data_IF_157098411690
#
_entry.id   IF_157098411690
#
_cell.length_a   1.000
_cell.length_b   1.000
_cell.length_c   1.000
_cell.angle_alpha   90.00
_cell.angle_beta   90.00
_cell.angle_gamma   90.00
#
_symmetry.space_group_name_H-M   'P 1'
#
loop_
_entity.id
_entity.type
_entity.pdbx_description
1 polymer ?
#
# COMPACT_ATOMS: atom_id res chain seq x y z
N UNK A 1 9.86 24.32 57.41
CA UNK A 1 8.95 23.78 58.04
C UNK A 1 8.15 22.12 58.23
N UNK A 2 8.01 22.25 59.18
CA UNK A 2 7.87 20.35 59.41
C UNK A 2 6.52 19.80 59.19
N UNK A 3 6.46 18.49 58.59
CA UNK A 3 5.59 17.63 58.73
C UNK A 3 4.80 17.41 59.99
N UNK A 4 3.61 17.81 59.95
CA UNK A 4 2.31 17.40 60.88
C UNK A 4 2.29 16.04 61.10
N UNK A 5 1.76 15.24 62.00
CA UNK A 5 1.61 14.19 62.60
C UNK A 5 -0.21 14.32 63.15
N UNK A 6 -0.64 12.73 62.80
CA UNK A 6 -2.12 12.89 63.63
C UNK A 6 -1.63 11.34 64.60
N UNK A 7 -1.89 11.21 65.64
CA UNK A 7 -1.82 10.08 66.18
C UNK A 7 -3.20 9.85 66.97
N UNK A 8 -3.50 8.42 67.33
CA UNK A 8 -4.40 7.76 67.59
C UNK A 8 -5.17 8.52 68.56
N UNK A 9 -6.20 8.10 68.51
CA UNK A 9 -7.08 7.70 70.23
C UNK A 9 -7.99 6.44 70.34
N UNK A 10 -7.58 5.87 71.06
CA UNK A 10 -8.57 4.10 71.49
C UNK A 10 -9.22 4.25 72.18
N UNK A 11 -10.95 3.20 71.94
CA UNK A 11 -11.01 2.84 73.33
C UNK A 11 -12.71 1.94 72.47
N UNK A 12 -11.75 0.25 72.45
CA UNK A 12 -12.23 -0.68 73.60
C UNK A 12 -13.57 -0.84 74.21
N UNK A 13 -14.88 -1.73 73.52
CA UNK A 13 -15.33 -2.29 74.44
C UNK A 13 -15.96 -3.85 73.87
N UNK A 14 -15.57 -4.49 74.05
CA UNK A 14 -16.62 -6.19 73.58
C UNK A 14 -17.32 -6.94 74.20
N UNK A 15 -17.74 -7.84 74.32
CA UNK A 15 -17.64 -9.37 73.37
C UNK A 15 -18.96 -9.88 73.06
N UNK A 16 -19.40 -9.92 71.73
CA UNK A 16 -20.44 -11.04 71.86
C UNK A 16 -19.74 -12.15 70.46
N UNK A 17 -19.74 -13.57 71.01
CA UNK A 17 -19.73 -14.56 70.10
C UNK A 17 -20.76 -14.96 69.38
N UNK A 18 -20.46 -15.03 67.93
CA UNK A 18 -21.05 -15.80 67.43
C UNK A 18 -20.37 -16.94 66.43
N UNK A 19 -20.48 -18.38 66.70
CA UNK A 19 -19.68 -19.42 65.84
C UNK A 19 -20.53 -19.68 64.44
N UNK A 20 -20.46 -18.71 63.97
CA UNK A 20 -20.55 -19.53 62.28
C UNK A 20 -19.58 -19.69 61.45
N UNK A 21 -19.38 -21.36 61.25
CA UNK A 21 -18.33 -22.28 60.45
C UNK A 21 -19.29 -22.01 59.13
N UNK A 22 -18.53 -21.02 58.38
CA UNK A 22 -19.11 -21.12 56.73
C UNK A 22 -17.38 -21.69 56.02
N UNK A 23 -17.91 -22.99 55.44
CA UNK A 23 -16.49 -23.95 54.72
C UNK A 23 -16.75 -22.59 53.48
N UNK A 24 -15.94 -22.20 53.30
CA UNK A 24 -15.37 -21.47 52.17
C UNK A 24 -15.00 -22.19 51.23
N UNK A 25 -15.59 -23.08 50.29
CA UNK A 25 -15.15 -23.08 49.17
C UNK A 25 -14.60 -22.56 48.26
N UNK A 26 -13.38 -22.43 48.29
CA UNK A 26 -12.41 -21.49 47.22
C UNK A 26 -12.76 -22.33 46.01
N UNK A 27 -13.46 -22.18 45.01
CA UNK A 27 -14.08 -22.10 43.73
C UNK A 27 -12.87 -21.51 43.39
N UNK A 28 -11.34 -22.29 43.09
CA UNK A 28 -10.86 -22.03 41.95
C UNK A 28 -11.66 -21.52 40.28
N UNK A 29 -11.50 -20.60 40.53
CA UNK A 29 -12.21 -19.97 38.57
C UNK A 29 -10.78 -20.33 37.85
N UNK A 30 -10.36 -21.83 38.36
CA UNK A 30 -9.49 -20.95 36.07
C UNK A 30 -10.28 -21.10 35.47
N UNK A 31 -9.83 -19.59 35.09
CA UNK A 31 -9.88 -18.93 34.30
C UNK A 31 -8.76 -19.67 33.34
N UNK A 32 -9.28 -20.79 32.65
CA UNK A 32 -8.71 -20.74 31.28
C UNK A 32 -8.15 -19.55 30.46
N UNK A 33 -7.40 -18.91 30.38
CA UNK A 33 -6.35 -18.15 29.13
C UNK A 33 -6.54 -19.48 29.03
N UNK A 34 -7.69 -19.50 27.52
CA UNK A 34 -7.75 -20.08 26.77
C UNK A 34 -7.23 -18.70 25.94
N UNK A 35 -5.70 -20.66 25.33
CA UNK A 35 -4.50 -20.68 24.65
C UNK A 35 -4.91 -19.72 23.77
N UNK A 36 -4.80 -18.54 23.68
CA UNK A 36 -4.55 -17.24 22.40
C UNK A 36 -4.66 -18.64 20.86
N UNK A 37 -5.25 -18.40 20.04
CA UNK A 37 -5.91 -19.71 18.99
C UNK A 37 -4.10 -19.14 17.85
N UNK A 38 -4.10 -19.57 17.40
CA UNK A 38 -2.73 -19.94 16.92
C UNK A 38 -3.08 -19.41 15.44
N UNK A 39 -2.88 -18.23 15.12
CA UNK A 39 -2.70 -17.65 14.02
C UNK A 39 -1.79 -17.71 12.86
N UNK A 40 -1.34 -18.50 12.09
CA UNK A 40 0.06 -18.93 11.13
C UNK A 40 0.37 -17.72 10.49
N UNK A 41 -0.43 -16.44 9.95
CA UNK A 41 -0.24 -15.44 9.55
C UNK A 41 0.92 -14.35 10.16
N UNK A 42 0.23 -14.54 11.32
CA UNK A 42 0.28 -13.63 12.55
C UNK A 42 1.68 -13.92 13.40
N UNK A 43 1.73 -15.21 13.96
CA UNK A 43 2.21 -15.73 15.13
C UNK A 43 3.00 -16.14 14.27
N UNK A 44 3.28 -16.91 13.47
CA UNK A 44 4.41 -18.33 12.94
C UNK A 44 5.38 -17.60 11.73
N UNK A 45 4.45 -17.28 10.72
CA UNK A 45 4.82 -17.03 9.61
C UNK A 45 6.14 -15.73 9.63
N UNK A 46 5.70 -14.78 10.44
CA UNK A 46 7.15 -13.68 10.56
C UNK A 46 8.48 -14.64 11.57
N UNK A 47 8.11 -15.39 12.48
CA UNK A 47 9.22 -16.44 13.15
C UNK A 47 9.99 -17.08 11.46
N UNK A 48 9.18 -17.78 11.02
CA UNK A 48 10.21 -18.86 9.72
C UNK A 48 10.59 -18.02 8.96
N UNK A 49 9.82 -16.52 8.33
CA UNK A 49 10.68 -15.84 7.63
C UNK A 49 11.58 -15.12 7.59
N UNK A 50 12.22 -15.06 9.21
CA UNK A 50 12.89 -13.57 9.83
C UNK A 50 14.00 -14.97 9.54
N UNK A 51 14.05 -16.13 10.28
CA UNK A 51 14.77 -17.39 11.27
C UNK A 51 15.07 -18.31 10.17
N UNK A 52 14.22 -18.76 9.18
CA UNK A 52 14.37 -20.19 8.53
C UNK A 52 14.45 -19.97 6.97
N UNK A 53 13.64 -19.16 6.32
CA UNK A 53 13.49 -18.43 4.85
C UNK A 53 14.59 -18.46 4.17
N UNK A 54 15.89 -17.88 4.80
CA UNK A 54 17.30 -17.89 4.17
C UNK A 54 17.79 -19.60 3.64
N UNK A 55 17.68 -20.47 4.53
CA UNK A 55 18.48 -21.60 4.00
C UNK A 55 17.12 -22.42 4.04
N UNK A 56 16.16 -22.29 3.75
CA UNK A 56 14.67 -23.27 3.74
C UNK A 56 13.53 -22.59 3.11
N UNK A 57 13.91 -21.25 2.55
CA UNK A 57 13.03 -20.73 1.58
C UNK A 57 12.82 -21.09 0.17
N UNK A 58 11.82 -20.19 -0.29
CA UNK A 58 11.95 -19.62 -2.14
C UNK A 58 13.12 -20.50 -2.72
N UNK A 59 14.48 -19.64 -2.38
CA UNK A 59 15.75 -19.78 -2.79
C UNK A 59 16.33 -20.55 -3.57
N UNK A 60 16.32 -21.71 -5.17
CA UNK A 60 16.77 -23.01 -4.80
C UNK A 60 17.85 -22.81 -4.69
N UNK A 61 18.73 -21.97 -5.15
CA UNK A 61 20.30 -22.07 -5.06
C UNK A 61 21.06 -21.58 -3.43
N UNK A 62 20.35 -22.06 -2.41
CA UNK A 62 20.74 -21.33 -1.40
C UNK A 62 19.85 -22.82 0.13
N UNK A 63 19.04 -23.13 -0.53
CA UNK A 63 18.17 -24.25 -0.13
C UNK A 63 18.72 -25.15 0.31
N UNK A 64 19.11 -25.24 2.00
CA UNK A 64 19.38 -26.90 2.49
C UNK A 64 18.26 -27.79 2.34
N UNK A 65 19.17 -29.43 2.30
CA UNK A 65 18.29 -30.19 2.70
C UNK A 65 17.11 -30.68 1.56
N UNK A 66 16.61 -29.69 1.18
CA UNK A 66 15.83 -29.97 0.37
C UNK A 66 14.17 -29.37 0.45
N UNK A 67 14.57 -28.79 1.99
CA UNK A 67 13.17 -28.60 2.63
C UNK A 67 13.08 -27.04 2.44
N UNK A 68 11.73 -27.17 2.59
CA UNK A 68 10.92 -25.86 2.05
C UNK A 68 9.85 -25.31 3.45
N UNK A 69 10.26 -24.56 4.07
CA UNK A 69 9.44 -24.12 5.15
C UNK A 69 8.21 -23.12 4.79
N UNK A 70 8.67 -22.68 3.19
CA UNK A 70 7.60 -21.47 2.81
C UNK A 70 6.45 -22.03 2.31
N UNK A 71 6.23 -23.16 2.14
CA UNK A 71 5.05 -24.17 1.53
C UNK A 71 4.63 -25.05 2.36
N UNK A 72 3.54 -25.60 2.88
CA UNK A 72 3.00 -25.97 3.36
C UNK A 72 2.93 -27.45 2.79
N UNK A 73 3.48 -28.21 1.55
CA UNK A 73 3.73 -29.15 0.99
C UNK A 73 5.14 -30.14 1.39
N UNK A 74 5.71 -28.59 0.95
CA UNK A 74 7.37 -28.87 1.59
C UNK A 74 7.60 -28.87 2.61
N UNK A 75 7.41 -28.35 3.49
CA UNK A 75 7.51 -28.35 5.34
C UNK A 75 7.19 -29.89 5.53
N UNK A 76 5.91 -30.62 4.98
CA UNK A 76 5.47 -31.72 5.27
C UNK A 76 5.70 -33.01 4.19
N UNK A 77 6.58 -32.64 3.27
CA UNK A 77 7.10 -33.99 2.45
C UNK A 77 8.24 -34.23 3.31
N UNK A 78 8.28 -35.89 2.82
CA UNK A 78 9.54 -36.80 2.85
C UNK A 78 10.56 -35.74 2.78
N UNK A 79 11.92 -35.61 3.17
CA UNK A 79 13.36 -35.44 3.15
C UNK A 79 13.89 -36.57 2.64
N UNK A 80 14.98 -36.18 1.86
CA UNK A 80 16.19 -37.31 1.49
C UNK A 80 16.88 -38.04 2.49
N UNK A 81 16.75 -37.57 3.83
CA UNK A 81 17.24 -38.32 4.63
C UNK A 81 16.22 -39.08 5.89
N UNK A 82 14.73 -38.97 5.09
CA UNK A 82 13.84 -39.89 5.33
C UNK A 82 12.63 -39.08 6.86
N UNK A 83 13.31 -37.35 6.94
CA UNK A 83 12.69 -37.06 7.79
C UNK A 83 11.98 -36.49 7.53
N UNK A 84 10.85 -35.81 8.31
CA UNK A 84 9.53 -34.98 7.42
C UNK A 84 9.95 -33.38 8.40
N UNK A 85 9.70 -32.48 7.88
CA UNK A 85 9.82 -31.24 8.35
C UNK A 85 9.08 -31.00 9.59
N UNK A 86 7.61 -30.87 8.93
CA UNK A 86 6.76 -30.81 10.14
C UNK A 86 5.76 -32.03 10.41
N UNK A 87 5.51 -32.76 11.42
CA UNK A 87 4.43 -33.58 11.08
C UNK A 87 2.73 -33.25 12.07
N UNK A 88 2.27 -32.41 11.22
CA UNK A 88 1.38 -31.82 11.88
C UNK A 88 0.72 -33.11 13.38
N UNK A 89 0.52 -31.90 14.75
CA UNK A 89 -0.10 -32.66 15.91
C UNK A 89 0.98 -33.57 16.47
N UNK A 90 2.23 -33.84 15.98
CA UNK A 90 3.46 -34.50 16.61
C UNK A 90 4.62 -33.96 16.77
N UNK A 91 5.21 -33.24 17.64
CA UNK A 91 6.19 -32.25 18.24
C UNK A 91 7.37 -33.23 17.88
N UNK A 92 7.21 -34.67 18.47
CA UNK A 92 8.65 -35.40 18.34
C UNK A 92 9.09 -36.12 17.36
N UNK A 93 8.29 -36.03 16.10
CA UNK A 93 8.59 -36.36 14.79
C UNK A 93 9.30 -34.96 14.11
N UNK A 94 8.52 -34.16 13.96
CA UNK A 94 8.35 -32.62 14.00
C UNK A 94 10.14 -32.56 13.82
N UNK A 95 11.22 -32.60 12.80
CA UNK A 95 12.01 -32.13 12.32
C UNK A 95 12.77 -30.51 12.67
N UNK A 96 11.71 -30.11 12.22
CA UNK A 96 11.74 -28.62 12.43
C UNK A 96 11.73 -28.44 13.99
N UNK A 97 11.35 -28.69 14.97
CA UNK A 97 11.17 -28.63 16.60
C UNK A 97 12.23 -29.04 17.43
N UNK A 98 12.59 -30.66 16.29
CA UNK A 98 14.29 -30.97 17.34
C UNK A 98 15.23 -30.51 16.97
N UNK A 99 15.20 -29.39 16.16
CA UNK A 99 16.39 -28.38 15.10
C UNK A 99 16.31 -27.54 16.40
N UNK A 100 15.22 -26.80 16.67
CA UNK A 100 15.14 -25.95 17.43
C UNK A 100 15.84 -25.70 18.95
N UNK A 101 15.43 -26.88 19.39
CA UNK A 101 15.56 -27.75 20.30
C UNK A 101 16.72 -28.45 20.91
N UNK A 102 17.72 -29.07 19.92
CA UNK A 102 19.00 -29.03 20.04
C UNK A 102 20.08 -28.66 20.37
N UNK A 103 20.86 -29.61 21.45
CA UNK A 103 21.74 -28.84 22.19
C UNK A 103 23.47 -28.93 20.78
N UNK A 104 23.47 -29.91 20.30
CA UNK A 104 24.32 -29.72 19.26
C UNK A 104 24.64 -28.77 18.07
N UNK A 105 25.51 -28.31 18.54
CA UNK A 105 26.20 -26.75 17.77
C UNK A 105 25.80 -27.19 16.21
N UNK A 106 26.14 -27.92 16.04
CA UNK A 106 26.11 -29.05 14.33
C UNK A 106 24.64 -28.70 13.97
N UNK A 107 23.77 -29.11 14.63
CA UNK A 107 21.95 -29.84 14.39
C UNK A 107 21.09 -28.53 14.73
N UNK A 108 21.87 -27.48 15.49
CA UNK A 108 20.85 -26.43 16.21
C UNK A 108 20.74 -25.27 14.41
N UNK A 109 18.88 -25.15 14.84
CA UNK A 109 18.97 -24.55 13.95
C UNK A 109 17.99 -23.23 14.49
N UNK A 110 18.52 -21.73 14.15
CA UNK A 110 19.34 -21.33 13.12
C UNK A 110 20.84 -22.11 13.60
N UNK A 111 21.60 -22.24 13.08
CA UNK A 111 23.14 -22.38 13.17
C UNK A 111 23.13 -21.06 13.63
N UNK A 112 24.55 -21.17 14.92
CA UNK A 112 24.97 -19.77 15.19
C UNK A 112 26.14 -19.02 14.31
N UNK A 113 26.21 -19.75 13.19
CA UNK A 113 27.02 -18.29 12.51
C UNK A 113 25.62 -17.68 11.42
N UNK A 114 24.40 -18.11 11.55
CA UNK A 114 23.71 -17.10 10.70
C UNK A 114 23.40 -16.09 11.67
N UNK A 115 23.55 -15.35 12.81
CA UNK A 115 23.77 -14.74 13.70
C UNK A 115 22.58 -14.68 13.74
N UNK A 116 21.24 -15.44 14.03
CA UNK A 116 19.48 -15.33 14.46
C UNK A 116 19.44 -16.49 15.16
N UNK A 117 18.73 -15.95 16.17
CA UNK A 117 18.07 -16.76 17.50
C UNK A 117 16.89 -16.84 17.64
N UNK A 118 15.91 -17.89 18.04
CA UNK A 118 14.53 -17.55 18.63
C UNK A 118 14.48 -17.60 19.93
N UNK A 119 13.63 -16.33 20.02
CA UNK A 119 13.49 -16.27 21.33
C UNK A 119 12.40 -16.71 21.99
N UNK A 120 12.35 -17.22 23.34
CA UNK A 120 11.27 -18.50 23.73
C UNK A 120 9.83 -18.28 23.28
N UNK A 121 9.90 -16.92 23.34
CA UNK A 121 8.34 -16.86 23.36
C UNK A 121 8.10 -17.64 21.67
N UNK A 122 8.71 -17.18 20.32
CA UNK A 122 9.18 -17.58 19.45
C UNK A 122 8.63 -19.15 19.01
N UNK A 123 9.76 -20.04 20.16
CA UNK A 123 9.94 -21.37 20.28
C UNK A 123 8.94 -21.65 20.90
N UNK A 124 8.08 -21.61 21.66
CA UNK A 124 6.74 -21.94 22.31
C UNK A 124 5.50 -21.72 21.30
N UNK A 125 5.65 -20.58 20.61
CA UNK A 125 4.17 -20.23 19.74
C UNK A 125 4.64 -21.66 18.28
N UNK A 126 5.87 -21.90 17.76
CA UNK A 126 6.00 -23.35 17.22
C UNK A 126 5.85 -24.26 17.55
N UNK A 127 5.97 -24.53 18.84
CA UNK A 127 5.49 -25.48 19.28
C UNK A 127 3.88 -25.82 19.54
N UNK A 128 3.36 -24.94 19.67
CA UNK A 128 1.90 -24.61 20.04
C UNK A 128 1.28 -25.13 18.66
N UNK A 129 1.57 -24.41 17.85
CA UNK A 129 1.43 -24.39 16.05
C UNK A 129 1.65 -25.97 15.52
N UNK A 130 2.94 -26.48 16.07
CA UNK A 130 2.75 -27.77 15.53
C UNK A 130 1.89 -28.75 16.24
N UNK A 131 1.92 -28.69 17.60
CA UNK A 131 0.57 -29.40 18.45
C UNK A 131 -0.64 -28.81 18.00
N UNK A 132 -1.17 -28.12 17.67
CA UNK A 132 -2.55 -27.37 17.17
C UNK A 132 -2.95 -28.43 16.06
N UNK A 133 -1.69 -28.71 15.14
CA UNK A 133 -2.14 -29.61 13.85
C UNK A 133 -1.31 -28.60 12.50
N UNK A 134 -0.80 -27.49 13.06
CA UNK A 134 0.65 -26.84 12.15
C UNK A 134 -0.28 -26.81 10.99
N UNK A 135 -1.48 -26.09 11.28
CA UNK A 135 -2.02 -25.37 10.14
C UNK A 135 -1.37 -24.33 9.49
N UNK A 136 -1.56 -24.32 7.71
CA UNK A 136 -0.77 -23.04 7.25
C UNK A 136 -1.67 -22.37 6.81
N UNK A 137 -1.20 -20.91 7.00
CA UNK A 137 -1.90 -19.52 6.74
C UNK A 137 -1.08 -19.07 4.88
N UNK A 138 -1.66 -18.35 4.48
CA UNK A 138 -0.93 -17.15 3.47
C UNK A 138 -0.47 -16.15 4.28
N UNK A 139 0.67 -15.34 4.14
CA UNK A 139 0.98 -13.44 4.14
C UNK A 139 -0.61 -13.05 4.38
N UNK A 140 -0.86 -12.21 5.54
CA UNK A 140 -1.51 -11.86 5.67
C UNK A 140 -2.37 -10.75 4.22
N UNK A 141 -1.29 -10.10 3.61
CA UNK A 141 -1.67 -9.30 2.15
C UNK A 141 -2.49 -10.49 1.23
N UNK A 142 -2.45 -11.58 1.44
CA UNK A 142 -2.74 -12.89 0.03
C UNK A 142 -4.37 -13.17 0.93
N UNK A 143 -4.35 -13.17 2.07
CA UNK A 143 -5.91 -13.59 2.31
C UNK A 143 -7.28 -12.76 2.23
N UNK A 144 -8.12 -13.10 1.58
CA UNK A 144 -9.29 -12.13 1.50
C UNK A 144 -9.61 -11.36 2.66
N UNK A 145 -9.37 -10.02 2.93
CA UNK A 145 -10.23 -9.21 3.46
C UNK A 145 -11.38 -9.66 4.07
N UNK A 146 -11.58 -10.04 5.40
CA UNK A 146 -13.07 -10.53 6.35
C UNK A 146 -13.44 -9.17 7.07
N UNK A 147 -14.93 -8.84 6.43
CA UNK A 147 -15.20 -7.60 7.25
C UNK A 147 -15.46 -8.25 9.07
N UNK A 148 -14.50 -7.77 9.40
CA UNK A 148 -14.60 -7.59 11.04
C UNK A 148 -16.06 -7.55 11.72
N UNK A 149 -16.75 -7.61 13.22
CA UNK A 149 -17.78 -7.28 13.49
C UNK A 149 -16.93 -5.51 14.54
N UNK A 150 -18.00 -4.66 14.40
CA UNK A 150 -17.80 -3.56 14.69
C UNK A 150 -17.59 -3.69 16.54
N UNK A 151 -16.55 -2.96 17.22
CA UNK A 151 -16.58 -3.69 18.58
C UNK A 151 -18.14 -2.60 18.99
N UNK A 152 -18.18 -3.57 20.26
CA UNK A 152 -19.81 -2.34 20.80
C UNK A 152 -19.04 -1.42 21.76
N UNK A 153 -19.02 -0.40 21.72
CA UNK A 153 -18.35 0.72 23.43
C UNK A 153 -19.45 0.75 24.22
N UNK A 154 -19.16 0.21 25.32
CA UNK A 154 -19.77 -0.09 26.71
C UNK A 154 -19.49 1.48 27.39
N UNK A 155 -18.56 2.53 26.98
CA UNK A 155 -18.35 3.83 27.69
C UNK A 155 -18.61 4.91 26.41
N UNK A 156 -19.67 5.88 26.91
CA UNK A 156 -20.54 6.33 25.78
C UNK A 156 -19.73 7.84 25.75
N UNK A 157 -18.92 8.13 26.57
CA UNK A 157 -18.05 9.60 26.75
C UNK A 157 -17.57 10.17 24.91
N UNK A 158 -16.84 9.14 24.25
CA UNK A 158 -16.50 9.37 22.98
C UNK A 158 -17.60 9.31 22.28
N UNK A 159 -18.18 10.67 22.20
CA UNK A 159 -19.31 10.19 21.06
C UNK A 159 -18.93 10.33 19.63
N UNK A 160 -18.81 9.44 18.59
CA UNK A 160 -18.26 9.03 17.85
C UNK A 160 -19.15 7.79 16.86
N UNK A 161 -19.65 8.32 15.85
CA UNK A 161 -20.22 7.54 14.60
C UNK A 161 -19.68 6.68 13.65
N UNK A 162 -18.16 6.77 13.85
CA UNK A 162 -17.85 5.99 12.98
C UNK A 162 -16.91 4.78 13.20
N UNK A 163 -17.22 3.90 12.82
CA UNK A 163 -16.57 2.53 13.02
C UNK A 163 -15.14 2.86 13.39
N UNK A 164 -14.58 3.05 12.51
CA UNK A 164 -12.71 2.99 13.13
C UNK A 164 -12.85 3.72 14.18
N UNK A 165 -13.32 4.32 14.42
CA UNK A 165 -12.98 4.78 16.05
C UNK A 165 -13.06 4.02 17.09
N UNK A 166 -14.38 3.12 17.09
CA UNK A 166 -14.75 1.78 17.95
C UNK A 166 -14.02 1.02 18.26
N UNK A 167 -13.03 0.61 17.20
CA UNK A 167 -11.74 -0.38 16.58
C UNK A 167 -10.64 0.31 17.87
N UNK A 168 -10.78 1.70 17.69
CA UNK A 168 -9.43 2.36 18.74
C UNK A 168 -9.83 2.43 19.95
N UNK A 169 -11.30 2.81 20.26
CA UNK A 169 -11.60 2.74 21.51
C UNK A 169 -11.49 1.60 22.12
N UNK A 170 -11.87 0.46 21.43
CA UNK A 170 -11.67 -1.08 22.02
C UNK A 170 -10.22 -1.52 22.38
N UNK A 171 -8.69 -1.13 21.69
CA UNK A 171 -8.06 -1.20 21.55
C UNK A 171 -7.06 -0.31 22.74
N UNK A 172 -7.77 1.08 22.92
CA UNK A 172 -7.48 1.85 24.47
C UNK A 172 -7.86 1.45 25.48
N UNK A 173 -8.92 0.82 25.45
CA UNK A 173 -9.78 0.15 27.14
C UNK A 173 -9.43 -1.06 27.55
N UNK A 174 -8.38 -1.78 26.70
CA UNK A 174 -7.34 -3.04 27.06
C UNK A 174 -6.45 -2.71 27.39
N UNK A 175 -5.39 -1.34 26.73
CA UNK A 175 -4.65 -1.02 27.17
C UNK A 175 -4.57 0.11 28.65
N UNK A 176 -5.77 0.02 28.94
CA UNK A 176 -5.63 1.16 30.33
C UNK A 176 -5.78 2.80 29.72
N UNK A 177 -6.03 2.88 28.30
CA UNK A 177 -5.98 4.19 28.21
C UNK A 177 -6.96 4.98 27.80
N UNK A 178 -7.17 6.40 28.06
CA UNK A 178 -8.27 7.00 27.08
C UNK A 178 -7.86 7.83 26.76
N UNK A 179 -9.05 8.16 25.24
CA UNK A 179 -8.63 9.50 24.44
C UNK A 179 -8.56 10.72 24.67
N UNK A 180 -7.70 11.93 24.12
CA UNK A 180 -7.43 12.79 24.45
C UNK A 180 -8.31 13.94 24.75
N UNK A 181 -8.56 15.13 24.85
CA UNK A 181 -9.26 16.02 24.42
C UNK A 181 -9.60 16.13 22.81
N UNK A 182 -10.42 16.90 21.98
CA UNK A 182 -10.57 17.07 20.53
C UNK A 182 -9.21 18.27 20.87
N UNK A 183 -8.63 18.87 19.40
CA UNK A 183 -7.80 19.67 19.41
C UNK A 183 -8.37 20.98 19.38
N UNK A 184 -7.94 22.59 19.54
CA UNK A 184 -8.43 23.08 19.06
C UNK A 184 -8.87 23.91 17.97
N UNK A 185 -9.61 24.49 17.38
CA UNK A 185 -10.28 25.16 16.02
C UNK A 185 -9.34 25.21 15.15
N UNK A 186 -8.36 26.20 15.97
CA UNK A 186 -6.74 26.98 15.41
C UNK A 186 -5.87 25.49 14.31
N UNK A 187 -5.97 24.42 15.92
CA UNK A 187 -5.05 23.36 15.48
C UNK A 187 -5.57 22.35 14.93
N UNK A 188 -6.78 22.29 14.68
CA UNK A 188 -7.81 21.10 13.61
C UNK A 188 -7.54 22.02 12.06
N UNK A 189 -7.74 23.64 12.27
CA UNK A 189 -7.86 24.09 10.70
C UNK A 189 -6.25 23.57 10.30
N UNK A 190 -5.12 23.77 11.03
CA UNK A 190 -3.95 23.69 10.86
C UNK A 190 -3.47 22.66 10.42
N UNK A 191 -4.24 21.54 11.11
CA UNK A 191 -3.65 20.03 10.48
C UNK A 191 -4.20 19.75 9.33
N UNK A 192 -5.41 19.69 9.17
CA UNK A 192 -6.35 19.29 7.77
C UNK A 192 -5.49 19.65 6.57
N UNK A 193 -5.62 21.28 7.04
CA UNK A 193 -4.98 22.09 5.49
C UNK A 193 -3.58 21.68 5.19
N UNK A 194 -2.63 21.48 6.72
CA UNK A 194 -1.29 20.76 5.84
C UNK A 194 -1.30 19.32 5.26
N UNK A 195 -2.44 18.53 6.19
CA UNK A 195 -2.91 16.80 5.49
C UNK A 195 -3.29 16.96 3.91
N UNK A 196 -4.57 17.52 3.42
CA UNK A 196 -5.38 17.52 2.50
C UNK A 196 -4.25 18.56 0.81
N UNK A 197 -3.72 19.55 1.71
CA UNK A 197 -3.14 20.41 0.36
C UNK A 197 -1.81 20.60 0.56
N UNK A 198 -0.72 19.93 1.97
CA UNK A 198 0.89 20.79 2.12
C UNK A 198 1.30 21.61 2.48
N UNK A 199 -0.15 23.00 2.72
CA UNK A 199 0.22 24.28 2.81
C UNK A 199 -0.63 24.83 3.97
N UNK A 200 0.27 25.52 4.72
CA UNK A 200 -0.77 26.08 5.79
C UNK A 200 -1.97 26.75 5.23
N UNK A 201 -3.26 27.13 6.16
CA UNK A 201 -4.47 28.36 5.69
C UNK A 201 -4.36 29.55 5.34
N UNK A 202 -4.82 30.19 5.00
CA UNK A 202 -4.52 31.74 5.31
C UNK A 202 -5.49 32.19 6.19
N UNK A 203 -5.06 33.18 6.64
CA UNK A 203 -5.88 34.15 7.63
C UNK A 203 -7.09 33.74 7.94
N UNK A 204 -7.53 34.65 6.60
CA UNK A 204 -9.35 34.48 6.26
C UNK A 204 -9.73 32.99 6.14
N UNK A 205 -9.16 32.06 6.08
CA UNK A 205 -9.50 30.48 5.87
C UNK A 205 -9.78 30.18 7.77
N UNK A 206 -8.73 30.47 8.34
CA UNK A 206 -8.86 30.43 9.63
C UNK A 206 -9.70 31.23 10.50
N UNK A 207 -9.89 32.88 10.15
CA UNK A 207 -10.95 33.61 11.06
C UNK A 207 -12.87 32.87 10.44
N UNK A 208 -12.72 32.46 9.19
CA UNK A 208 -14.16 31.75 8.65
C UNK A 208 -13.89 30.56 9.30
N UNK A 209 -13.25 29.47 9.71
CA UNK A 209 -13.76 28.36 10.20
C UNK A 209 -13.91 28.72 11.97
N UNK A 210 -13.22 29.34 12.64
CA UNK A 210 -13.21 30.12 13.98
C UNK A 210 -14.69 30.68 14.01
N UNK A 211 -14.94 31.81 13.14
CA UNK A 211 -16.67 32.22 13.15
C UNK A 211 -17.45 31.14 13.22
N UNK A 212 -17.32 29.92 12.42
CA UNK A 212 -18.43 29.28 12.50
C UNK A 212 -18.52 28.08 13.46
N UNK A 213 -20.01 28.66 14.54
CA UNK A 213 -20.30 28.25 15.58
C UNK A 213 -20.79 26.98 15.35
N UNK A 214 -21.55 26.11 14.08
CA UNK A 214 -22.14 25.44 13.42
C UNK A 214 -21.62 24.27 13.82
N UNK A 215 -22.55 22.87 14.80
CA UNK A 215 -22.00 21.56 14.93
C UNK A 215 -21.44 20.99 14.24
N UNK A 216 -21.50 21.09 13.13
CA UNK A 216 -20.86 20.87 11.71
C UNK A 216 -19.40 21.67 11.08
N UNK A 217 -18.97 22.36 11.76
CA UNK A 217 -18.51 23.16 11.09
C UNK A 217 -17.03 22.71 10.56
N UNK A 218 -16.72 21.90 10.96
CA UNK A 218 -15.09 21.14 10.66
C UNK A 218 -15.45 20.53 9.77
N UNK A 219 -16.59 19.48 9.75
CA UNK A 219 -16.87 18.44 8.43
C UNK A 219 -16.98 19.88 6.99
N UNK A 220 -17.70 21.09 6.95
CA UNK A 220 -17.73 22.10 6.12
C UNK A 220 -16.17 22.22 5.66
N UNK A 221 -15.38 22.24 6.77
CA UNK A 221 -14.06 22.75 6.52
C UNK A 221 -13.51 22.13 5.86
N UNK A 222 -13.57 20.59 6.00
CA UNK A 222 -12.94 19.34 5.21
C UNK A 222 -13.22 19.69 3.33
N UNK A 223 -14.56 19.69 3.74
CA UNK A 223 -15.61 19.60 2.24
C UNK A 223 -14.76 20.83 1.70
N UNK A 224 -14.55 21.45 2.29
CA UNK A 224 -14.02 23.16 1.36
C UNK A 224 -12.70 23.30 0.70
N UNK A 225 -12.20 22.08 1.48
CA UNK A 225 -10.68 21.88 1.27
C UNK A 225 -10.66 20.47 0.59
N UNK A 226 -11.04 19.92 0.43
CA UNK A 226 -11.61 18.36 -0.73
C UNK A 226 -12.15 18.90 -1.83
N UNK A 227 -12.23 20.27 -2.06
CA UNK A 227 -13.01 21.13 -3.22
C UNK A 227 -11.73 21.95 -3.97
N UNK A 228 -10.71 22.27 -3.49
CA UNK A 228 -9.60 23.05 -3.69
C UNK A 228 -8.83 22.39 -4.73
N UNK A 229 -8.87 22.58 -5.56
CA UNK A 229 -7.43 22.38 -6.82
C UNK A 229 -5.80 21.57 -6.47
N UNK A 230 -5.78 22.08 -5.10
CA UNK A 230 -4.53 21.67 -4.30
C UNK A 230 -4.74 20.45 -3.63
N UNK A 231 -5.71 19.92 -3.69
CA UNK A 231 -5.86 18.44 -2.71
C UNK A 231 -5.40 17.90 -3.66
N UNK A 232 -6.02 17.93 -5.19
CA UNK A 232 -5.56 17.21 -6.05
C UNK A 232 -3.79 16.84 -6.61
N UNK A 233 -3.05 18.14 -6.03
CA UNK A 233 -2.23 18.51 -6.16
C UNK A 233 -0.99 17.99 -4.95
N UNK A 234 -1.75 18.00 -3.72
CA UNK A 234 -1.06 17.35 -3.25
C UNK A 234 -0.98 15.56 -3.44
N UNK A 235 -2.18 15.34 -3.29
CA UNK A 235 -2.16 13.42 -3.69
C UNK A 235 -1.31 13.14 -4.65
N UNK A 236 -1.65 13.54 -5.92
CA UNK A 236 -1.08 13.72 -7.17
C UNK A 236 1.06 12.97 -6.36
N UNK A 237 1.28 14.18 -5.94
CA UNK A 237 2.69 14.46 -5.71
C UNK A 237 3.09 12.86 -5.07
N UNK A 238 2.75 12.32 -4.24
CA UNK A 238 3.08 10.94 -3.86
C UNK A 238 2.73 9.81 -5.14
N UNK A 239 1.61 9.91 -5.27
CA UNK A 239 1.43 9.16 -7.01
C UNK A 239 1.97 9.28 -7.98
N UNK A 240 2.84 10.38 -8.62
CA UNK A 240 3.98 10.84 -9.44
C UNK A 240 5.36 10.03 -9.04
N UNK A 241 5.50 10.39 -7.76
CA UNK A 241 6.44 9.94 -7.46
C UNK A 241 6.59 8.12 -7.42
N UNK A 242 5.81 7.65 -7.30
CA UNK A 242 5.37 6.34 -7.20
C UNK A 242 5.47 5.77 -8.95
N UNK A 243 4.70 6.48 -9.71
CA UNK A 243 4.97 6.81 -11.23
C UNK A 243 5.95 6.71 -11.62
N UNK A 244 7.27 7.00 -11.22
CA UNK A 244 8.49 7.47 -11.13
C UNK A 244 8.61 9.11 -12.37
N UNK A 245 7.32 9.84 -12.26
CA UNK A 245 7.34 11.03 -13.60
C UNK A 245 8.70 11.61 -13.05
N UNK A 246 8.75 12.18 -14.00
CA UNK A 246 10.09 13.51 -14.06
C UNK A 246 9.94 13.63 -15.09
N UNK A 247 10.36 15.41 -15.45
CA UNK A 247 10.54 16.56 -16.57
C UNK A 247 11.79 16.05 -16.68
N UNK A 248 12.65 15.36 -16.96
CA UNK A 248 13.53 14.87 -17.67
C UNK A 248 14.03 13.28 -17.79
N UNK A 249 15.15 12.97 -19.35
CA UNK A 249 14.89 11.20 -19.47
C UNK A 249 16.05 10.69 -18.40
N UNK A 250 16.61 11.59 -17.81
CA UNK A 250 17.57 10.77 -16.95
C UNK A 250 18.85 9.77 -17.89
N UNK A 251 19.33 8.95 -17.00
CA UNK A 251 20.67 7.70 -17.47
C UNK A 251 21.93 9.26 -17.95
N UNK A 252 22.16 9.01 -19.04
CA UNK A 252 23.62 9.69 -19.79
C UNK A 252 23.43 11.20 -19.85
N UNK A 253 22.09 11.40 -20.20
CA UNK A 253 22.39 13.08 -20.49
C UNK A 253 20.43 13.44 -19.63
N UNK A 254 20.69 13.94 -18.59
CA UNK A 254 19.64 14.61 -17.99
C UNK A 254 18.72 15.91 -18.83
N UNK A 255 18.39 15.66 -19.91
CA UNK A 255 17.66 16.63 -21.00
C UNK A 255 16.48 16.36 -20.39
N UNK A 256 15.64 17.72 -20.57
CA UNK A 256 14.25 17.96 -21.09
C UNK A 256 13.11 16.95 -21.40
N UNK A 257 12.13 16.28 -21.27
CA UNK A 257 11.21 15.87 -21.82
C UNK A 257 9.81 16.33 -21.17
N UNK A 258 9.13 16.67 -22.10
CA UNK A 258 7.74 17.01 -21.83
C UNK A 258 6.04 15.55 -21.84
N UNK A 259 6.31 15.38 -20.69
CA UNK A 259 5.40 14.61 -20.32
C UNK A 259 3.89 15.26 -18.89
N UNK A 260 4.08 16.72 -19.45
CA UNK A 260 3.24 17.51 -18.12
C UNK A 260 1.59 16.72 -18.64
N UNK A 261 1.43 16.47 -19.33
CA UNK A 261 -0.27 16.29 -19.76
C UNK A 261 -0.65 15.28 -18.65
N UNK A 262 0.18 13.83 -18.64
CA UNK A 262 0.14 12.94 -17.58
C UNK A 262 0.04 13.43 -16.13
N UNK A 263 0.67 14.33 -15.79
CA UNK A 263 1.01 14.92 -14.52
C UNK A 263 -0.65 15.58 -14.48
N UNK A 264 -0.92 16.71 -15.29
CA UNK A 264 -2.23 17.25 -14.90
C UNK A 264 -3.70 16.45 -15.15
N UNK A 265 -3.14 15.48 -15.83
CA UNK A 265 -4.30 14.16 -15.71
C UNK A 265 -4.05 13.36 -14.40
N UNK A 266 -3.11 13.33 -13.25
CA UNK A 266 -3.48 12.43 -11.86
C UNK A 266 -4.09 13.47 -11.13
N UNK A 267 -3.00 14.94 -10.78
CA UNK A 267 -3.70 15.59 -10.31
C UNK A 267 -5.77 16.07 -10.91
N UNK A 268 -6.00 15.96 -12.27
CA UNK A 268 -7.64 15.69 -12.22
C UNK A 268 -7.88 15.17 -11.84
N UNK A 269 -7.86 12.96 -11.94
CA UNK A 269 -8.13 12.39 -11.60
C UNK A 269 -8.40 12.52 -10.00
N UNK A 270 -7.60 13.04 -8.86
CA UNK A 270 -7.86 13.30 -7.83
C UNK A 270 -8.86 13.86 -7.27
N UNK A 271 -9.03 15.27 -7.85
CA UNK A 271 -9.65 16.35 -7.79
C UNK A 271 -11.02 15.98 -8.12
N UNK A 272 -11.64 15.27 -8.96
CA UNK A 272 -12.43 14.63 -9.90
C UNK A 272 -12.97 13.13 -9.02
N UNK A 273 -12.30 12.97 -7.96
CA UNK A 273 -12.57 11.56 -7.02
C UNK A 273 -12.95 10.37 -8.28
N UNK A 274 -11.95 10.15 -9.09
CA UNK A 274 -12.19 9.32 -9.82
C UNK A 274 -12.27 7.89 -9.29
N UNK A 275 -13.03 6.94 -9.86
CA UNK A 275 -13.01 5.50 -8.86
C UNK A 275 -11.99 4.93 -9.21
N UNK A 276 -11.11 3.80 -8.52
CA UNK A 276 -9.31 3.39 -8.47
C UNK A 276 -9.36 2.37 -9.49
N UNK A 277 -10.36 1.51 -10.24
CA UNK A 277 -10.66 0.58 -11.52
C UNK A 277 -10.59 1.60 -12.26
N UNK A 278 -10.84 2.65 -12.59
CA UNK A 278 -11.17 3.51 -13.85
C UNK A 278 -9.99 4.20 -14.06
N UNK A 279 -8.97 4.35 -12.80
CA UNK A 279 -7.92 5.18 -12.42
C UNK A 279 -6.56 4.07 -12.76
N UNK A 280 -7.01 3.07 -12.43
CA UNK A 280 -6.25 1.85 -13.03
C UNK A 280 -5.90 1.46 -14.45
N UNK A 281 -7.09 1.14 -15.10
CA UNK A 281 -7.43 1.06 -16.21
C UNK A 281 -6.99 1.96 -17.12
N UNK A 282 -7.25 3.35 -16.76
CA UNK A 282 -6.86 3.81 -18.23
C UNK A 282 -5.18 4.25 -18.07
N UNK A 283 -4.40 4.13 -16.86
CA UNK A 283 -3.04 4.23 -16.54
C UNK A 283 -2.17 2.89 -17.37
N UNK A 284 -2.95 1.63 -17.59
CA UNK A 284 -2.25 0.73 -17.60
C UNK A 284 -2.77 0.74 -19.05
N UNK A 285 -3.85 0.70 -19.49
CA UNK A 285 -4.35 0.13 -20.81
C UNK A 285 -5.21 1.68 -21.66
N UNK A 286 -5.33 2.70 -21.55
CA UNK A 286 -6.01 3.76 -21.79
C UNK A 286 -6.14 3.94 -23.04
N UNK A 287 -5.24 4.26 -23.76
CA UNK A 287 -4.69 3.98 -25.10
C UNK A 287 -5.63 2.98 -25.98
N UNK A 288 -5.61 1.88 -25.28
CA UNK A 288 -6.35 0.03 -25.77
C UNK A 288 -7.70 0.19 -25.73
N UNK A 289 -8.48 1.21 -24.83
CA UNK A 289 -9.99 1.41 -24.58
C UNK A 289 -10.05 1.01 -26.29
N UNK A 290 -11.88 0.91 -26.55
CA UNK A 290 -12.72 1.36 -27.70
C UNK A 290 -12.56 2.68 -27.73
N UNK A 291 -12.27 3.03 -29.25
CA UNK A 291 -12.41 4.86 -29.61
C UNK A 291 -11.78 5.65 -28.18
N UNK A 292 -10.64 5.62 -28.20
CA UNK A 292 -10.04 6.19 -26.81
C UNK A 292 -10.02 7.89 -26.54
N UNK A 293 -10.38 8.39 -25.53
CA UNK A 293 -10.46 9.91 -25.63
C UNK A 293 -9.02 10.03 -25.04
N UNK A 294 -8.87 11.50 -25.67
CA UNK A 294 -7.48 12.40 -25.30
C UNK A 294 -6.61 12.21 -23.96
N UNK A 295 -7.67 12.44 -22.84
CA UNK A 295 -7.49 12.10 -21.58
C UNK A 295 -7.13 10.46 -21.44
N UNK A 296 -7.43 9.70 -21.80
CA UNK A 296 -7.02 8.39 -21.38
C UNK A 296 -6.04 7.98 -22.39
N UNK A 297 -5.50 8.27 -23.56
CA UNK A 297 -4.56 8.24 -24.42
C UNK A 297 -3.26 8.89 -23.53
N UNK A 298 -3.68 10.47 -22.90
CA UNK A 298 -2.47 10.65 -21.68
C UNK A 298 -2.67 10.02 -20.06
N UNK A 299 -4.01 9.30 -20.09
CA UNK A 299 -3.42 8.31 -18.84
C UNK A 299 -2.45 7.29 -19.30
N UNK A 300 -2.06 6.44 -20.39
CA UNK A 300 -1.41 5.27 -20.43
C UNK A 300 -0.23 6.55 -20.49
N UNK A 301 -0.02 7.94 -19.95
CA UNK A 301 1.31 7.84 -19.72
C UNK A 301 1.77 7.37 -18.58
N UNK A 302 1.68 6.91 -17.88
CA UNK A 302 2.58 6.08 -16.85
C UNK A 302 3.07 5.00 -17.32
N UNK A 303 2.89 4.11 -18.77
CA UNK A 303 3.83 3.25 -19.13
C UNK A 303 5.68 3.57 -20.15
N UNK A 304 5.29 5.57 -19.65
CA UNK A 304 5.97 6.20 -20.70
C UNK A 304 6.88 6.84 -19.36
N UNK A 305 6.65 7.22 -17.59
CA UNK A 305 7.34 7.79 -16.77
C UNK A 305 8.66 6.91 -17.13
N UNK A 306 9.09 6.07 -17.67
CA UNK A 306 10.26 5.13 -17.05
C UNK A 306 11.16 5.90 -17.52
N UNK A 307 12.76 5.65 -17.17
CA UNK A 307 14.12 6.44 -17.53
C UNK A 307 14.54 5.97 -18.86
N UNK A 308 14.44 6.56 -19.53
CA UNK A 308 15.23 6.74 -21.37
C UNK A 308 16.62 7.36 -21.29
N UNK A 309 17.43 6.80 -22.16
CA UNK A 309 18.18 6.88 -23.00
C UNK A 309 18.38 7.77 -24.43
N UNK A 310 19.14 8.53 -24.83
CA UNK A 310 19.89 8.64 -26.03
C UNK A 310 21.48 8.60 -25.85
N UNK A 311 21.92 7.75 -25.23
CA UNK A 311 23.17 7.69 -25.15
C UNK A 311 23.76 7.08 -26.31
N UNK A 312 24.67 7.65 -27.22
CA UNK A 312 25.44 6.99 -28.45
C UNK A 312 26.61 5.67 -27.73
N UNK A 313 26.65 4.50 -28.52
CA UNK A 313 26.76 3.31 -28.33
C UNK A 313 26.34 2.47 -27.35
N UNK A 314 24.67 2.74 -27.02
CA UNK A 314 23.90 2.03 -26.65
C UNK A 314 23.77 0.85 -27.03
N UNK A 315 23.22 -0.62 -26.88
CA UNK A 315 22.69 -1.25 -27.71
C UNK A 315 20.93 -1.54 -27.29
N UNK A 316 20.28 -1.05 -28.78
CA UNK A 316 19.01 -1.40 -28.29
C UNK A 316 18.25 -2.40 -27.89
N UNK A 317 18.82 -3.66 -28.64
CA UNK A 317 18.27 -4.26 -27.76
C UNK A 317 18.30 -4.83 -26.60
N UNK A 318 19.44 -4.36 -25.53
CA UNK A 318 19.66 -4.52 -24.12
C UNK A 318 18.36 -3.48 -23.60
N UNK A 319 18.37 -2.44 -24.76
CA UNK A 319 17.03 -1.10 -23.22
C UNK A 319 15.73 -1.33 -23.84
N UNK A 320 15.40 -1.94 -25.08
CA UNK A 320 13.89 -2.67 -24.73
C UNK A 320 13.86 -3.59 -23.45
N UNK A 321 14.41 -4.39 -23.28
CA UNK A 321 14.49 -5.44 -22.47
C UNK A 321 14.24 -4.78 -20.92
N UNK A 322 15.81 -3.32 -20.53
CA UNK A 322 15.40 -2.84 -19.54
C UNK A 322 14.32 -1.92 -19.20
N UNK A 323 13.57 -1.55 -20.22
CA UNK A 323 12.14 -1.04 -20.09
C UNK A 323 11.23 -1.80 -19.57
N UNK A 324 10.98 -2.94 -20.15
CA UNK A 324 10.20 -3.91 -20.50
C UNK A 324 10.41 -4.49 -18.76
N UNK A 325 11.38 -5.09 -17.99
CA UNK A 325 12.11 -5.11 -16.68
C UNK A 325 11.42 -3.86 -16.14
N UNK A 326 12.03 -2.66 -16.27
CA UNK A 326 11.42 -1.17 -15.38
C UNK A 326 10.05 -1.46 -15.23
N UNK A 327 9.03 -1.35 -16.48
CA UNK A 327 7.51 -1.54 -16.29
C UNK A 327 6.86 -2.56 -15.50
N UNK A 328 7.46 -4.22 -15.65
CA UNK A 328 7.07 -4.88 -14.68
C UNK A 328 7.31 -4.36 -12.68
N UNK A 329 8.38 -4.37 -12.95
CA UNK A 329 8.81 -3.23 -11.39
C UNK A 329 7.94 -2.30 -11.11
N UNK A 330 7.93 -1.74 -11.92
CA UNK A 330 6.94 -0.63 -11.09
C UNK A 330 5.21 -0.99 -11.20
N UNK A 331 4.81 -1.02 -12.07
CA UNK A 331 3.75 -1.97 -12.20
C UNK A 331 3.14 -2.54 -10.69
N UNK A 332 4.23 -3.56 -10.90
CA UNK A 332 4.39 -5.06 -9.57
C UNK A 332 4.41 -3.96 -8.22
N UNK A 333 5.22 -3.08 -8.00
CA UNK A 333 5.65 -2.22 -6.75
C UNK A 333 4.47 -1.03 -6.28
N UNK A 334 3.41 -0.48 -7.33
CA UNK A 334 2.62 0.25 -7.29
C UNK A 334 1.88 -0.37 -6.96
N UNK A 335 0.85 -1.11 -8.17
CA UNK A 335 -0.84 -1.78 -7.69
C UNK A 335 -0.78 -3.32 -7.46
N UNK A 336 0.32 -3.87 -7.23
CA UNK A 336 0.37 -5.28 -6.21
C UNK A 336 1.44 -4.89 -4.71
N UNK A 337 1.80 -3.44 -5.16
CA UNK A 337 2.43 -3.62 -3.56
C UNK A 337 3.84 -4.81 -3.61
N UNK A 338 3.92 -5.12 -4.36
CA UNK A 338 4.87 -6.01 -4.53
C UNK A 338 6.12 -6.10 -5.28
N UNK A 339 7.72 -6.49 -4.60
CA UNK A 339 8.98 -6.09 -5.33
C UNK A 339 9.20 -7.48 -6.17
N UNK A 340 8.91 -7.35 -7.37
CA UNK A 340 8.88 -7.92 -8.15
C UNK A 340 10.38 -8.07 -8.96
N UNK A 341 11.19 -6.85 -9.05
CA UNK A 341 12.07 -7.11 -9.67
C UNK A 341 13.40 -8.08 -9.41
N UNK A 342 13.54 -8.64 -7.99
CA UNK A 342 14.42 -9.90 -7.73
C UNK A 342 13.65 -11.24 -8.66
N UNK A 343 12.81 -11.35 -9.20
CA UNK A 343 12.37 -12.44 -9.95
C UNK A 343 12.67 -12.05 -11.27
N UNK A 344 13.28 -10.89 -11.69
CA UNK A 344 14.22 -10.84 -12.82
C UNK A 344 14.93 -11.94 -13.06
N UNK A 345 16.14 -11.94 -12.20
CA UNK A 345 17.22 -13.00 -12.19
C UNK A 345 16.95 -14.33 -11.76
N UNK A 346 16.03 -14.70 -10.86
CA UNK A 346 15.90 -16.04 -10.32
C UNK A 346 14.45 -15.64 -9.26
N UNK A 347 13.82 -17.31 -9.03
CA UNK A 347 12.62 -17.20 -8.19
C UNK A 347 12.72 -15.91 -6.85
N UNK A 348 12.01 -15.05 -6.52
CA UNK A 348 11.30 -14.31 -5.63
C UNK A 348 12.19 -14.37 -4.12
N UNK A 349 13.02 -13.99 -3.02
CA UNK A 349 13.35 -14.78 -2.14
C UNK A 349 12.74 -14.84 -0.91
N UNK A 350 11.48 -13.87 -1.10
CA UNK A 350 11.22 -14.11 0.23
C UNK A 350 9.09 -14.04 0.05
N UNK A 351 8.51 -13.25 -1.48
CA UNK A 351 7.84 -13.02 -1.94
C UNK A 351 6.92 -14.54 -2.84
N UNK A 352 5.84 -14.56 -2.95
CA UNK A 352 5.51 -16.13 -3.67
C UNK A 352 5.18 -15.24 -5.20
N UNK A 353 6.54 -14.99 -5.50
CA UNK A 353 6.74 -14.65 -7.45
C UNK A 353 7.76 -15.45 -7.76
N UNK A 354 7.78 -16.27 -9.15
CA UNK A 354 8.39 -17.05 -10.08
C UNK A 354 9.37 -15.88 -10.74
N UNK A 355 10.61 -16.49 -11.26
CA UNK A 355 10.97 -15.84 -12.34
C UNK A 355 10.15 -16.14 -13.34
N UNK A 356 9.91 -17.26 -13.92
CA UNK A 356 8.45 -17.86 -14.77
C UNK A 356 7.22 -16.24 -14.74
N UNK A 357 6.83 -16.23 -13.65
CA UNK A 357 5.64 -15.30 -13.91
C UNK A 357 6.05 -13.75 -13.89
N UNK A 358 7.61 -13.98 -13.35
CA UNK A 358 7.60 -12.07 -14.00
C UNK A 358 8.10 -12.25 -15.41
N UNK A 359 8.72 -12.92 -15.93
CA UNK A 359 8.62 -13.21 -17.54
C UNK A 359 7.51 -13.34 -18.14
N UNK A 360 6.34 -13.82 -17.46
CA UNK A 360 4.68 -13.43 -18.24
C UNK A 360 4.32 -12.63 -18.12
N UNK A 361 4.44 -11.52 -16.91
CA UNK A 361 3.77 -10.06 -17.09
C UNK A 361 4.79 -8.89 -17.74
N UNK A 362 6.46 -9.67 -18.53
CA UNK A 362 7.34 -8.85 -18.95
C UNK A 362 6.71 -8.77 -20.28
N UNK A 363 5.93 -10.25 -20.94
CA UNK A 363 5.86 -10.28 -22.05
C UNK A 363 4.93 -8.93 -22.52
N UNK A 364 3.77 -9.12 -21.65
CA UNK A 364 2.97 -7.65 -22.30
C UNK A 364 3.82 -6.19 -22.47
N UNK A 365 4.97 -5.84 -21.51
CA UNK A 365 4.84 -4.58 -21.11
C UNK A 365 6.22 -4.58 -22.91
N UNK A 366 6.90 -5.81 -22.84
CA UNK A 366 7.68 -5.76 -24.21
C UNK A 366 6.99 -6.14 -25.75
N UNK A 367 5.94 -5.01 -25.15
CA UNK A 367 5.29 -5.27 -26.75
C UNK A 367 4.89 -3.73 -27.69
N UNK A 368 5.89 -2.91 -26.98
CA UNK A 368 5.47 -1.15 -27.04
C UNK A 368 6.54 -0.78 -28.56
N UNK A 369 5.63 -0.02 -28.92
CA UNK A 369 6.04 0.02 -29.85
C UNK A 369 7.15 1.51 -30.54
N UNK A 370 7.42 2.37 -28.88
CA UNK A 370 8.45 2.94 -28.72
C UNK A 370 10.09 2.47 -28.86
N UNK A 371 10.66 3.84 -29.21
CA UNK A 371 11.93 3.05 -30.11
C UNK A 371 12.90 3.09 -28.50
N UNK A 372 13.65 2.49 -28.68
CA UNK A 372 14.86 2.08 -27.53
C UNK A 372 15.35 3.28 -27.12
N UNK A 373 16.11 4.65 -28.23
CA UNK A 373 16.70 5.68 -28.11
C UNK A 373 15.72 6.92 -28.19
N UNK A 374 15.40 7.28 -26.91
CA UNK A 374 15.00 8.44 -27.13
C UNK A 374 15.43 9.91 -28.35
N UNK A 375 17.08 9.91 -28.62
CA UNK A 375 17.74 10.76 -29.32
C UNK A 375 17.46 12.37 -28.70
N UNK A 376 18.30 12.39 -27.32
CA UNK A 376 17.72 13.55 -26.61
C UNK A 376 16.79 14.76 -27.06
N UNK A 377 15.16 13.67 -27.11
CA UNK A 377 14.46 14.95 -27.91
C UNK A 377 13.55 15.40 -26.69
N UNK A 378 12.70 16.68 -26.90
CA UNK A 378 11.75 17.21 -26.06
C UNK A 378 10.41 16.16 -26.16
N UNK A 379 10.19 15.53 -27.08
CA UNK A 379 8.99 14.91 -27.22
C UNK A 379 9.36 13.55 -28.46
N UNK A 380 10.10 12.41 -27.80
CA UNK A 380 10.09 11.35 -28.26
C UNK A 380 9.10 10.74 -29.05
N UNK A 381 8.81 9.88 -30.58
CA UNK A 381 7.58 8.93 -30.88
C UNK A 381 7.53 8.23 -29.85
N UNK A 382 6.33 7.27 -29.54
CA UNK A 382 5.11 8.27 -30.32
C UNK A 382 4.43 9.31 -29.17
N UNK A 383 4.22 10.60 -30.04
CA UNK A 383 4.32 11.57 -29.46
C UNK A 383 2.69 11.89 -29.97
N UNK A 384 1.58 12.71 -29.42
CA UNK A 384 0.65 13.11 -29.87
C UNK A 384 0.23 14.60 -29.51
N UNK A 385 -0.80 15.31 -29.92
CA UNK A 385 -0.98 16.92 -29.51
C UNK A 385 -1.99 16.57 -28.49
N UNK A 386 -1.94 17.08 -27.42
CA UNK A 386 -2.52 16.90 -26.07
C UNK A 386 -3.07 18.28 -26.16
N UNK A 387 -4.09 18.88 -26.39
CA UNK A 387 -4.45 20.80 -26.21
C UNK A 387 -5.14 20.75 -25.11
N UNK A 388 -5.19 22.00 -24.89
CA UNK A 388 -5.70 22.19 -23.06
C UNK A 388 -7.20 22.29 -23.57
N UNK A 389 -7.96 22.21 -22.34
CA UNK A 389 -9.06 22.33 -22.42
C UNK A 389 -9.91 23.99 -22.93
N UNK A 390 -9.17 24.90 -23.03
CA UNK A 390 -9.12 26.22 -23.30
C UNK A 390 -8.76 26.16 -24.87
N UNK A 391 -7.60 25.43 -25.30
CA UNK A 391 -7.13 25.39 -26.53
C UNK A 391 -8.18 24.69 -27.01
N UNK A 392 -8.72 23.38 -26.63
CA UNK A 392 -10.12 22.52 -27.18
C UNK A 392 -11.34 23.72 -27.41
N UNK A 393 -11.65 24.04 -26.49
CA UNK A 393 -12.94 25.00 -26.60
C UNK A 393 -12.59 26.07 -28.03
N UNK A 394 -11.44 26.78 -28.08
CA UNK A 394 -11.31 27.68 -28.92
C UNK A 394 -11.16 26.90 -30.72
N UNK A 395 -11.07 25.92 -30.43
CA UNK A 395 -11.07 25.13 -31.81
C UNK A 395 -12.23 24.50 -32.28
N UNK A 396 -13.47 24.28 -31.19
CA UNK A 396 -14.58 23.84 -31.73
C UNK A 396 -15.02 25.42 -32.11
N UNK A 397 -14.42 26.33 -31.43
CA UNK A 397 -15.60 27.76 -31.61
C UNK A 397 -14.66 28.28 -33.21
N UNK A 398 -13.81 28.26 -33.34
CA UNK A 398 -12.96 28.15 -34.67
C UNK A 398 -13.44 27.60 -35.92
N UNK A 399 -13.81 26.02 -35.59
CA UNK A 399 -14.31 24.81 -36.58
C UNK A 399 -15.86 25.51 -36.66
N UNK A 400 -17.04 25.83 -35.99
CA UNK A 400 -18.00 26.29 -35.84
C UNK A 400 -18.04 27.52 -36.76
N UNK A 401 -16.92 28.27 -37.11
CA UNK A 401 -16.91 29.37 -37.35
C UNK A 401 -16.18 29.40 -39.26
N UNK A 402 -15.82 27.96 -39.28
CA UNK A 402 -14.95 28.17 -40.20
C UNK A 402 -15.97 27.18 -41.06
N UNK A 403 -16.94 26.56 -40.58
CA UNK A 403 -18.23 25.94 -41.06
C UNK A 403 -19.09 26.82 -41.49
N UNK A 404 -19.04 28.22 -40.83
CA UNK A 404 -20.43 28.96 -41.11
C UNK A 404 -19.65 29.74 -42.43
N UNK A 405 -18.25 30.06 -42.14
CA UNK A 405 -17.63 30.87 -43.59
C UNK A 405 -17.68 30.32 -44.89
N UNK A 406 -17.81 29.01 -44.46
CA UNK A 406 -17.63 27.83 -45.76
C UNK A 406 -19.02 27.70 -46.58
N UNK A 407 -20.25 27.78 -45.47
CA UNK A 407 -21.78 27.81 -45.71
C UNK A 407 -22.04 29.27 -46.78
N UNK A 408 -21.12 30.21 -46.00
CA UNK A 408 -21.20 31.71 -46.88
C UNK A 408 -20.84 31.45 -48.20
N UNK A 409 -19.67 30.84 -48.85
CA UNK A 409 -18.81 30.98 -49.88
C UNK A 409 -20.22 30.64 -50.97
N UNK A 410 -20.93 29.65 -50.96
CA UNK A 410 -21.15 29.19 -52.15
C UNK A 410 -22.13 30.55 -52.80
N UNK A 411 -23.07 31.22 -51.52
CA UNK A 411 -24.16 32.18 -51.38
C UNK A 411 -23.10 33.66 -52.24
N UNK A 412 -21.98 33.69 -51.61
CA UNK A 412 -21.20 35.09 -52.36
C UNK A 412 -20.67 34.77 -54.01
N UNK A 413 -20.13 33.28 -53.74
CA UNK A 413 -19.60 33.51 -55.39
C UNK A 413 -20.80 33.18 -56.69
N UNK A 414 -22.17 33.30 -56.19
CA UNK A 414 -23.46 33.65 -56.83
C UNK A 414 -23.62 35.12 -57.31
N UNK A 415 -22.99 35.67 -56.60
CA UNK A 415 -22.93 37.35 -56.79
C UNK A 415 -21.82 37.75 -57.73
N UNK A 416 -21.09 37.05 -57.55
CA UNK A 416 -19.64 37.22 -58.82
C UNK A 416 -19.45 36.88 -60.39
N UNK A 417 -20.17 37.83 -60.67
CA UNK A 417 -19.17 37.64 -62.57
C UNK A 417 -18.41 37.31 -62.34
N UNK A 418 -17.70 36.37 -62.96
CA UNK A 418 -16.57 36.10 -63.45
C UNK A 418 -16.61 36.06 -65.43
N UNK A 419 -16.07 37.12 -65.87
CA UNK A 419 -15.87 37.38 -66.90
C UNK A 419 -14.20 36.71 -67.33
N UNK A 420 -14.02 35.88 -68.07
CA UNK A 420 -12.64 35.44 -68.25
C UNK A 420 -11.95 36.25 -69.00
N UNK A 421 -10.64 36.63 -68.58
CA UNK A 421 -9.68 37.73 -69.20
C UNK A 421 -9.48 37.25 -70.91
N UNK A 422 -9.66 37.80 -71.44
CA UNK A 422 -9.35 37.82 -72.90
C UNK A 422 -7.91 37.88 -73.75
#
# INVERSE_FOLDING_TARGET
MPPFPFNNNSRIFGPLALICSVLSLTLSTNQSLGAKEINFSKDILPVLSNNCFECHGPDQAKRKAGLRLDKAEGAKAELESGSIGLVPGNISESEIYQRIMSDDPEEVMPPADSGKELTEEETERIREWIKSGGEWGKHWSFEKPVKSKVPEITNNEWKTENPIDRFIHSRLGKEGMNPEKEATKETLIRRVTFDLTGLPPTVREIDHFLSDDSGNAYEKLVDRILKSPRYGEQMARIWLDAARYADTHGLHLDNERSVWPYRDWVIDSFNNNQSFDQFTIEQLAGDLLPEPSIEQKVATGFNRCNVTTGEGGSIDAEYYVRYAVERVETTSTVWLGLTAGCANCHDHKFDPLSQKEFYQLFSYFYSLTEKAMDGNKLLPPPSMKAPSKIQRAEMAFLKDKITEAQNQIPEITKTITYQDPH
#
